data_IF_395425757123
#
_entry.id   IF_395425757123
#
_cell.length_a   1.000
_cell.length_b   1.000
_cell.length_c   1.000
_cell.angle_alpha   90.00
_cell.angle_beta   90.00
_cell.angle_gamma   90.00
#
_symmetry.space_group_name_H-M   'P 1'
#
loop_
_entity.id
_entity.type
_entity.pdbx_description
1 polymer ?
#
# COMPACT_ATOMS: atom_id res chain seq x y z
N UNK A 1 -3.73 -18.92 3.47
CA UNK A 1 -2.51 -18.84 2.94
C UNK A 1 -2.01 -17.86 2.84
N UNK A 2 -0.36 -17.51 3.16
CA UNK A 2 -0.23 -16.56 3.47
C UNK A 2 0.40 -15.09 2.36
N UNK A 3 -0.12 -16.01 1.25
CA UNK A 3 -0.21 -14.91 -0.10
C UNK A 3 -1.53 -13.92 0.47
N UNK A 4 -2.71 -14.53 1.30
CA UNK A 4 -3.43 -13.48 1.32
C UNK A 4 -3.52 -12.80 2.74
N UNK A 5 -2.27 -12.68 3.72
CA UNK A 5 -2.26 -12.40 4.41
C UNK A 5 -1.38 -11.12 3.97
N UNK A 6 -0.33 -10.94 2.83
CA UNK A 6 0.03 -9.96 2.39
C UNK A 6 -0.84 -9.24 1.98
N UNK A 7 -1.86 -9.76 0.86
CA UNK A 7 -2.79 -9.08 0.18
C UNK A 7 -3.12 -8.37 1.12
N UNK A 8 -4.03 -8.58 2.60
CA UNK A 8 -4.82 -8.27 3.49
C UNK A 8 -4.00 -6.87 4.11
N UNK A 9 -2.35 -7.33 4.24
CA UNK A 9 -1.91 -6.24 4.99
C UNK A 9 -1.32 -5.13 3.89
N UNK A 10 -1.20 -4.91 2.43
CA UNK A 10 -0.72 -3.93 1.73
C UNK A 10 -2.63 -3.23 1.80
N UNK A 11 -3.32 -4.15 1.33
CA UNK A 11 -4.72 -3.15 1.18
C UNK A 11 -5.01 -2.43 2.56
N UNK A 12 -5.06 -3.20 4.36
CA UNK A 12 -5.86 -2.84 5.01
C UNK A 12 -5.19 -1.82 5.73
N UNK A 13 -3.78 -1.93 5.91
CA UNK A 13 -2.88 -1.85 6.64
C UNK A 13 -2.10 -0.31 5.76
N UNK A 14 -1.22 -0.90 5.17
CA UNK A 14 -0.88 0.16 3.80
C UNK A 14 -1.78 1.16 3.03
N UNK A 15 -3.07 0.93 2.83
CA UNK A 15 -3.57 1.28 2.18
C UNK A 15 -3.58 1.03 0.67
N UNK A 16 -2.76 0.40 0.05
CA UNK A 16 -1.93 0.09 -1.10
C UNK A 16 -3.00 -0.95 -1.83
N UNK A 17 -3.54 -0.90 -2.79
CA UNK A 17 -4.58 -2.07 -3.84
C UNK A 17 -3.37 -3.01 -4.19
N UNK A 18 -3.08 -4.55 -4.25
CA UNK A 18 -2.43 -5.11 -5.13
C UNK A 18 -3.28 -5.89 -5.97
N UNK A 19 -2.53 -6.28 -6.70
CA UNK A 19 -3.12 -7.66 -7.71
C UNK A 19 -2.65 -8.81 -7.35
N UNK A 20 -3.10 -9.82 -6.16
CA UNK A 20 -2.90 -10.92 -6.14
C UNK A 20 -2.71 -11.74 -7.48
N UNK A 21 -2.01 -12.93 -7.73
CA UNK A 21 -1.88 -13.93 -8.94
C UNK A 21 -0.69 -14.83 -8.71
N UNK A 22 -0.56 -15.77 -9.52
CA UNK A 22 0.80 -16.55 -9.49
C UNK A 22 1.72 -16.09 -10.80
N UNK A 23 2.79 -16.57 -10.52
CA UNK A 23 3.79 -16.10 -11.87
C UNK A 23 4.16 -17.49 -12.68
N UNK A 24 4.44 -16.92 -13.65
CA UNK A 24 4.89 -17.42 -14.62
C UNK A 24 6.03 -18.72 -14.63
N UNK A 25 6.43 -19.84 -14.85
CA UNK A 25 7.30 -20.85 -15.46
C UNK A 25 8.96 -19.61 -15.55
N UNK A 26 8.70 -18.66 -16.26
CA UNK A 26 10.03 -17.83 -16.88
C UNK A 26 10.26 -17.06 -14.51
N UNK A 27 9.07 -16.52 -14.01
CA UNK A 27 9.33 -15.54 -13.04
C UNK A 27 9.04 -16.03 -11.92
N UNK A 28 9.02 -17.32 -11.54
CA UNK A 28 8.38 -18.44 -10.50
C UNK A 28 9.89 -18.56 -9.71
N UNK A 29 10.15 -18.90 -8.78
CA UNK A 29 11.42 -18.76 -7.51
C UNK A 29 12.20 -20.02 -8.59
N UNK A 30 13.48 -20.53 -8.58
CA UNK A 30 13.79 -21.86 -8.97
C UNK A 30 13.39 -22.42 -8.12
N UNK A 31 12.89 -24.06 -8.68
CA UNK A 31 12.90 -25.24 -7.88
C UNK A 31 11.88 -24.85 -6.65
N UNK A 32 10.59 -24.28 -7.26
CA UNK A 32 9.52 -24.01 -7.25
C UNK A 32 8.44 -24.70 -7.79
N UNK A 33 7.23 -25.28 -7.61
CA UNK A 33 6.04 -25.85 -8.40
C UNK A 33 5.44 -24.49 -8.96
N UNK A 34 5.01 -23.81 -7.67
CA UNK A 34 4.49 -22.75 -7.96
C UNK A 34 4.81 -21.46 -7.21
N UNK A 35 5.11 -20.26 -7.63
CA UNK A 35 5.18 -19.35 -6.96
C UNK A 35 4.14 -17.84 -6.72
N UNK A 36 3.37 -17.42 -6.29
CA UNK A 36 2.37 -16.70 -5.85
C UNK A 36 3.03 -15.42 -5.50
N UNK A 37 2.27 -13.79 -5.50
CA UNK A 37 2.30 -12.78 -5.97
C UNK A 37 1.86 -11.81 -5.38
N UNK A 38 1.80 -10.76 -4.52
CA UNK A 38 1.24 -9.67 -4.70
C UNK A 38 1.53 -8.36 -5.68
N UNK A 39 1.15 -8.06 -6.46
CA UNK A 39 1.86 -6.69 -7.36
C UNK A 39 1.20 -5.79 -6.78
N UNK A 40 2.08 -4.28 -6.57
CA UNK A 40 1.68 -3.16 -6.31
C UNK A 40 1.98 -2.10 -7.03
N UNK A 41 0.86 -1.33 -7.30
CA UNK A 41 1.74 -0.27 -8.72
C UNK A 41 1.99 0.97 -7.50
N UNK A 42 2.47 1.83 -7.95
CA UNK A 42 3.61 2.76 -7.36
C UNK A 42 2.94 4.63 -8.28
N UNK A 43 3.03 5.24 -8.06
CA UNK A 43 3.15 6.83 -8.28
C UNK A 43 3.49 6.88 -10.21
N UNK A 44 4.77 6.43 -10.48
CA UNK A 44 5.61 5.91 -11.74
C UNK A 44 5.35 4.80 -12.03
N UNK A 45 4.13 4.15 -11.98
CA UNK A 45 2.69 3.16 -12.58
C UNK A 45 3.96 2.05 -12.63
N UNK A 46 4.69 1.44 -12.17
CA UNK A 46 5.99 0.85 -12.37
C UNK A 46 5.26 -0.76 -10.98
N UNK A 47 5.67 -1.81 -11.39
CA UNK A 47 4.93 -2.72 -10.48
C UNK A 47 6.38 -2.95 -9.60
N UNK A 48 5.60 -3.22 -8.06
CA UNK A 48 6.46 -3.91 -7.37
C UNK A 48 6.03 -4.96 -6.79
N UNK A 49 7.05 -6.25 -6.51
CA UNK A 49 6.63 -7.38 -6.02
C UNK A 49 6.65 -6.84 -4.50
N UNK A 50 5.36 -7.03 -4.02
CA UNK A 50 4.86 -6.65 -2.93
C UNK A 50 5.17 -8.02 -1.60
N UNK A 51 5.20 -8.79 -2.33
CA UNK A 51 5.58 -10.26 -1.82
C UNK A 51 5.23 -11.51 -2.21
N UNK A 52 5.73 -12.36 -1.92
CA UNK A 52 6.27 -13.57 -2.21
C UNK A 52 5.70 -14.84 -1.60
N UNK A 53 4.95 -15.90 -2.10
CA UNK A 53 4.76 -17.45 -0.80
C UNK A 53 5.34 -18.25 -2.51
N UNK A 54 5.79 -19.23 -1.50
CA UNK A 54 6.62 -20.23 -2.56
C UNK A 54 5.49 -21.68 -2.37
N UNK A 55 4.79 -22.88 -3.29
CA UNK A 55 5.12 -23.82 -2.93
C UNK A 55 6.05 -24.59 -3.54
N UNK A 56 7.16 -25.23 -3.26
CA UNK A 56 8.16 -26.08 -3.13
C UNK A 56 8.25 -27.16 -3.71
N UNK A 57 6.58 -27.86 -3.35
CA UNK A 57 6.83 -29.23 -3.34
C UNK A 57 7.82 -30.05 -2.28
N UNK A 58 8.36 -30.65 -3.16
CA UNK A 58 9.49 -31.55 -2.70
C UNK A 58 10.86 -31.39 -3.19
N UNK A 59 11.04 -30.88 -4.13
CA UNK A 59 12.46 -30.28 -4.51
C UNK A 59 13.84 -29.80 -3.56
N UNK A 60 13.33 -29.18 -2.53
CA UNK A 60 13.89 -29.19 -1.65
C UNK A 60 14.19 -30.17 -0.33
N UNK A 61 13.20 -30.62 -0.11
CA UNK A 61 13.22 -31.92 0.89
C UNK A 61 14.07 -33.13 0.16
N UNK A 62 14.00 -32.94 -1.20
CA UNK A 62 15.05 -34.12 -1.57
C UNK A 62 16.64 -33.96 -1.84
N UNK A 63 16.61 -32.32 -2.16
CA UNK A 63 17.79 -32.29 -2.25
C UNK A 63 18.49 -31.72 -0.99
N UNK A 64 17.95 -31.58 0.37
CA UNK A 64 18.59 -31.38 1.77
C UNK A 64 18.01 -33.29 2.77
N UNK A 65 17.73 -33.77 1.92
CA UNK A 65 17.15 -35.04 2.65
C UNK A 65 16.17 -34.90 3.87
N UNK A 66 14.87 -34.42 3.66
CA UNK A 66 14.67 -34.00 4.55
C UNK A 66 12.65 -34.79 4.38
N UNK A 67 12.81 -35.78 5.56
CA UNK A 67 11.98 -37.03 5.26
C UNK A 67 10.85 -36.85 6.34
N UNK A 68 10.43 -38.09 6.52
CA UNK A 68 9.09 -38.54 7.53
C UNK A 68 9.48 -39.86 7.39
N UNK A 69 8.37 -40.66 8.03
CA UNK A 69 7.99 -41.84 7.87
C UNK A 69 6.16 -41.80 7.93
N UNK A 70 5.61 -42.05 6.70
CA UNK A 70 4.39 -42.30 6.20
C UNK A 70 3.40 -43.39 6.74
N UNK A 71 2.03 -43.09 6.43
CA UNK A 71 1.25 -43.92 7.42
C UNK A 71 1.64 -45.40 7.21
N UNK A 72 2.47 -45.75 5.44
CA UNK A 72 2.60 -47.15 5.59
C UNK A 72 3.70 -47.34 6.32
N UNK A 73 4.37 -46.77 6.66
CA UNK A 73 5.71 -46.94 7.26
C UNK A 73 7.09 -46.83 6.19
N UNK A 74 6.84 -46.21 5.10
CA UNK A 74 7.77 -45.93 4.50
C UNK A 74 7.86 -44.55 4.28
N UNK A 75 9.40 -44.03 3.96
CA UNK A 75 10.43 -42.83 3.99
C UNK A 75 9.38 -42.08 2.69
N UNK A 76 9.08 -40.90 3.07
CA UNK A 76 8.33 -40.06 2.32
C UNK A 76 9.01 -38.49 2.66
N UNK A 77 9.02 -37.59 1.51
CA UNK A 77 9.91 -36.08 1.48
C UNK A 77 8.66 -35.32 2.12
N UNK A 78 8.74 -34.45 2.51
CA UNK A 78 8.47 -33.40 2.97
C UNK A 78 7.72 -32.69 2.16
N UNK A 79 6.42 -31.97 1.97
CA UNK A 79 6.04 -30.79 0.87
C UNK A 79 6.00 -29.31 2.05
N UNK A 80 6.82 -29.23 0.90
CA UNK A 80 7.69 -27.24 1.92
C UNK A 80 7.14 -26.23 0.96
N UNK A 81 7.30 -25.11 2.27
CA UNK A 81 6.59 -23.49 1.49
C UNK A 81 7.72 -22.85 1.97
N UNK A 82 7.62 -21.30 1.40
CA UNK A 82 8.53 -20.76 1.99
C UNK A 82 7.42 -19.35 1.58
N UNK A 83 8.52 -18.13 1.98
CA UNK A 83 7.40 -17.11 1.59
C UNK A 83 8.25 -15.49 2.40
N UNK A 84 7.79 -14.59 2.11
CA UNK A 84 8.51 -13.39 2.24
C UNK A 84 7.91 -12.27 1.85
N UNK A 85 8.47 -11.58 2.89
CA UNK A 85 8.02 -9.54 2.63
C UNK A 85 9.24 -8.92 3.34
N UNK A 86 9.62 -7.47 3.30
CA UNK A 86 10.98 -7.52 3.46
C UNK A 86 10.61 -5.85 3.38
N UNK A 87 11.58 -5.00 4.01
CA UNK A 87 11.18 -3.43 4.60
C UNK A 87 11.09 -2.94 2.71
N UNK A 88 11.03 -3.54 1.45
CA UNK A 88 11.18 -2.99 0.22
C UNK A 88 9.26 -2.17 1.03
N UNK A 89 8.79 -2.77 1.67
CA UNK A 89 7.07 -2.16 1.99
C UNK A 89 7.09 -0.97 2.38
N UNK A 90 8.00 -0.31 3.05
CA UNK A 90 8.00 0.89 3.51
C UNK A 90 8.59 1.87 2.61
N UNK A 91 9.66 1.51 1.24
CA UNK A 91 9.36 2.12 0.20
C UNK A 91 8.53 2.21 -0.73
N UNK A 92 7.62 1.40 -0.41
CA UNK A 92 6.48 0.66 -1.67
C UNK A 92 5.43 1.76 -0.95
N UNK A 93 5.28 2.03 0.30
CA UNK A 93 4.24 2.66 1.15
C UNK A 93 4.38 4.48 0.50
N UNK A 94 5.71 4.96 0.94
CA UNK A 94 6.59 6.07 0.17
C UNK A 94 6.06 6.35 -1.12
N UNK A 95 6.47 5.53 -2.22
CA UNK A 95 5.90 5.96 -3.52
C UNK A 95 4.90 5.86 -4.03
N UNK A 96 3.99 4.96 -3.64
CA UNK A 96 2.93 5.16 -3.61
C UNK A 96 1.42 6.45 -3.13
N UNK A 97 2.27 6.94 -1.83
CA UNK A 97 1.05 7.69 -0.57
C UNK A 97 1.89 9.04 -0.95
N UNK A 98 3.23 9.39 -1.26
CA UNK A 98 3.57 10.71 -0.83
C UNK A 98 3.36 11.47 -1.88
N UNK A 99 3.48 12.90 -1.49
CA UNK A 99 3.51 14.35 -2.44
C UNK A 99 4.08 14.97 -2.35
N UNK A 100 4.17 16.08 -3.00
CA UNK A 100 5.11 17.20 -3.31
C UNK A 100 5.80 17.93 -2.13
N UNK A 101 4.44 17.77 -0.78
CA UNK A 101 4.98 18.29 0.18
C UNK A 101 5.24 17.14 1.63
N UNK A 102 5.58 16.14 0.95
CA UNK A 102 6.28 14.79 1.69
C UNK A 102 5.35 13.96 1.69
N UNK A 103 5.83 13.04 2.89
CA UNK A 103 5.09 11.94 3.47
C UNK A 103 3.50 12.07 3.68
N UNK A 104 2.63 10.87 3.17
CA UNK A 104 1.63 11.10 3.73
C UNK A 104 1.00 9.43 3.87
N UNK A 105 0.56 9.28 5.40
CA UNK A 105 0.74 7.77 5.99
C UNK A 105 -0.65 7.12 6.26
N UNK A 106 -0.71 6.02 6.00
CA UNK A 106 -2.12 5.76 6.41
C UNK A 106 -2.49 5.59 8.15
N UNK A 107 -3.62 6.14 8.77
CA UNK A 107 -3.26 5.91 10.00
C UNK A 107 -2.99 4.62 10.60
N UNK A 108 -3.61 3.58 10.07
CA UNK A 108 -2.59 2.53 10.60
C UNK A 108 -1.41 2.17 10.88
N UNK A 109 -0.76 2.91 10.37
CA UNK A 109 0.51 2.83 10.36
C UNK A 109 1.66 3.88 10.32
N UNK A 110 0.69 5.28 10.97
CA UNK A 110 1.84 6.40 11.30
C UNK A 110 2.39 6.45 12.49
N UNK A 111 3.19 6.61 13.16
CA UNK A 111 4.02 6.69 14.12
C UNK A 111 2.93 7.64 15.23
N UNK A 112 2.74 8.47 14.55
CA UNK A 112 1.39 9.43 15.10
C UNK A 112 0.56 9.62 14.33
N UNK A 113 -1.09 9.56 15.02
CA UNK A 113 -2.13 9.65 14.39
C UNK A 113 -2.27 10.74 13.92
N UNK A 114 -2.36 11.50 15.50
CA UNK A 114 -2.48 13.41 15.89
C UNK A 114 -1.25 13.85 16.05
N UNK A 115 -1.22 14.95 15.66
CA UNK A 115 -0.07 16.12 16.91
C UNK A 115 -1.23 16.99 17.02
N UNK A 116 -1.08 17.67 17.89
CA UNK A 116 -1.99 19.06 18.12
C UNK A 116 -0.21 20.24 19.01
N UNK A 117 -0.50 21.37 17.79
CA UNK A 117 0.63 22.06 17.92
C UNK A 117 0.08 23.28 18.56
N UNK A 118 0.41 23.25 19.81
CA UNK A 118 -0.14 24.75 20.40
C UNK A 118 0.10 25.93 19.60
N UNK A 119 -0.36 26.80 19.64
CA UNK A 119 -0.59 28.70 18.91
C UNK A 119 -0.57 29.54 19.88
N UNK A 120 0.85 29.72 20.35
CA UNK A 120 1.27 30.98 21.36
C UNK A 120 1.88 32.12 20.85
N UNK A 121 0.90 33.18 20.61
CA UNK A 121 1.56 33.98 19.86
C UNK A 121 1.83 35.63 21.06
N UNK A 122 1.51 34.91 22.01
CA UNK A 122 1.34 35.45 23.71
C UNK A 122 1.82 35.11 24.71
N UNK A 123 2.83 35.19 25.51
CA UNK A 123 3.81 34.83 26.65
C UNK A 123 2.52 34.39 28.06
N UNK A 124 1.45 35.27 28.00
CA UNK A 124 0.30 35.36 28.82
C UNK A 124 -0.26 34.21 29.05
N UNK A 125 -0.68 33.92 27.82
CA UNK A 125 -1.79 32.98 27.19
C UNK A 125 -1.04 31.35 26.63
N UNK A 126 0.12 31.29 26.59
CA UNK A 126 0.76 30.05 26.82
C UNK A 126 0.79 28.84 27.58
N UNK A 127 0.91 29.08 28.73
CA UNK A 127 0.34 28.08 29.82
C UNK A 127 -0.44 27.64 29.30
N UNK A 128 -2.00 28.11 29.58
CA UNK A 128 -3.23 27.81 29.50
C UNK A 128 -3.41 27.14 28.61
N UNK A 129 -2.81 27.19 27.07
CA UNK A 129 -3.21 26.76 25.39
C UNK A 129 -2.27 25.20 25.44
N UNK A 130 -1.02 25.49 26.27
CA UNK A 130 -0.50 24.15 26.91
C UNK A 130 -0.93 22.91 27.34
N UNK A 131 -1.39 23.62 28.35
CA UNK A 131 -2.43 22.71 29.09
C UNK A 131 -3.39 22.26 28.72
N UNK A 132 -4.89 23.04 27.73
CA UNK A 132 -5.78 22.64 27.32
C UNK A 132 -5.32 21.33 26.17
N UNK A 133 -4.03 22.14 25.41
CA UNK A 133 -3.74 20.78 24.10
C UNK A 133 -3.13 19.71 25.19
N UNK A 134 -2.36 19.32 26.25
CA UNK A 134 -2.18 18.14 26.99
C UNK A 134 -3.38 17.65 26.99
N UNK A 135 -4.41 18.18 27.75
CA UNK A 135 -6.01 17.89 28.20
C UNK A 135 -6.14 17.03 26.90
N UNK A 136 -6.44 17.89 25.93
CA UNK A 136 -7.25 17.29 24.76
C UNK A 136 -6.51 15.71 24.57
N UNK A 137 -5.12 15.61 24.35
CA UNK A 137 -4.12 14.78 23.83
C UNK A 137 -4.90 13.63 25.17
N UNK A 138 -4.85 14.11 26.28
CA UNK A 138 -4.88 12.82 27.47
C UNK A 138 -6.73 12.27 27.16
N UNK A 139 -7.03 13.25 26.81
CA UNK A 139 -8.68 12.57 26.24
C UNK A 139 -8.50 11.48 25.47
N UNK A 140 -8.37 12.01 24.12
CA UNK A 140 -8.08 11.37 22.69
C UNK A 140 -7.36 9.69 23.34
N UNK A 141 -6.15 10.26 23.93
CA UNK A 141 -5.20 8.92 24.24
C UNK A 141 -6.11 7.95 25.05
N UNK A 142 -6.95 8.22 26.11
CA UNK A 142 -7.91 7.15 26.86
C UNK A 142 -9.13 6.84 26.38
N UNK A 143 -10.23 7.79 25.86
CA UNK A 143 -11.52 7.83 25.64
C UNK A 143 -11.71 7.26 24.40
N UNK A 144 -10.70 7.28 22.87
CA UNK A 144 -10.66 6.55 21.95
C UNK A 144 -9.57 5.77 21.49
N UNK A 145 -10.13 5.04 20.42
CA UNK A 145 -9.37 3.88 20.38
C UNK A 145 -9.96 3.97 18.33
N UNK A 146 -8.18 3.39 17.90
CA UNK A 146 -8.79 3.52 16.47
C UNK A 146 -7.79 1.61 15.97
N UNK A 147 -8.37 0.62 15.76
CA UNK A 147 -7.75 -0.39 15.00
C UNK A 147 -7.66 -1.17 16.86
N UNK A 148 -8.23 -0.94 17.73
CA UNK A 148 -8.25 -1.99 18.67
C UNK A 148 -6.95 -1.09 19.81
N UNK A 149 -6.63 -0.42 19.47
CA UNK A 149 -5.17 0.69 20.32
C UNK A 149 -5.54 1.95 20.69
N UNK A 150 -4.97 2.52 21.51
CA UNK A 150 -5.79 3.79 21.93
C UNK A 150 -4.73 4.93 20.92
N UNK A 151 -5.30 6.41 20.71
CA UNK A 151 -4.94 6.86 19.67
C UNK A 151 -3.51 7.17 20.11
N UNK A 152 -2.74 7.11 18.92
CA UNK A 152 -1.37 7.97 19.04
C UNK A 152 -1.42 9.17 18.89
N UNK A 153 -1.65 10.04 19.80
CA UNK A 153 -1.40 11.51 20.11
C UNK A 153 0.10 12.15 20.29
N UNK A 154 0.02 13.49 19.37
CA UNK A 154 1.66 13.74 20.30
C UNK A 154 1.34 15.21 20.65
N UNK A 155 1.96 16.33 21.79
CA UNK A 155 1.62 17.64 21.95
C UNK A 155 3.10 18.00 21.14
N UNK A 156 3.08 18.87 20.44
CA UNK A 156 4.40 20.01 20.10
C UNK A 156 4.67 21.01 20.46
N UNK A 157 5.21 21.27 22.07
CA UNK A 157 5.38 21.90 22.81
C UNK A 157 7.19 22.96 22.65
N UNK A 158 8.10 22.13 21.85
CA UNK A 158 8.74 22.81 21.28
C UNK A 158 9.29 24.46 21.23
N UNK A 159 9.86 25.03 21.37
CA UNK A 159 9.52 26.44 21.10
C UNK A 159 10.67 26.53 19.74
N UNK A 160 9.69 26.38 18.50
CA UNK A 160 9.86 26.62 17.17
C UNK A 160 8.25 27.46 16.94
N UNK A 161 8.56 28.45 15.53
CA UNK A 161 7.62 29.11 15.35
C UNK A 161 6.73 28.08 14.69
N UNK A 162 5.37 28.40 15.11
CA UNK A 162 4.12 27.65 14.83
C UNK A 162 4.06 27.08 13.48
N UNK A 163 4.18 27.99 12.04
CA UNK A 163 4.68 27.70 10.80
C UNK A 163 5.90 26.64 10.48
N UNK A 164 6.84 26.84 11.22
CA UNK A 164 7.59 25.45 11.17
C UNK A 164 7.49 24.02 11.80
N UNK A 165 6.69 24.50 12.78
CA UNK A 165 6.29 23.17 13.46
C UNK A 165 5.10 22.48 12.55
N UNK A 166 3.98 23.32 11.86
CA UNK A 166 2.77 22.79 11.03
C UNK A 166 3.93 22.09 10.01
N UNK A 167 4.61 22.83 9.03
CA UNK A 167 5.21 21.76 8.06
C UNK A 167 6.30 20.87 8.10
N UNK A 168 7.05 20.86 9.18
CA UNK A 168 7.71 19.40 9.61
C UNK A 168 6.57 18.28 10.06
N UNK A 169 5.58 18.80 10.24
CA UNK A 169 4.22 17.52 10.48
C UNK A 169 3.63 17.19 9.50
N UNK A 170 3.24 18.23 8.20
CA UNK A 170 3.31 18.05 6.77
C UNK A 170 4.27 16.95 6.29
N UNK A 171 5.33 17.30 6.22
CA UNK A 171 6.54 16.31 5.63
C UNK A 171 6.90 15.36 6.25
N UNK A 172 6.51 14.81 7.55
CA UNK A 172 6.25 13.77 8.14
C UNK A 172 5.24 13.23 7.92
N UNK A 173 3.74 13.41 7.33
CA UNK A 173 2.71 12.92 7.19
C UNK A 173 1.85 12.26 8.05
N UNK A 174 1.66 13.25 9.25
CA UNK A 174 0.81 13.10 9.95
C UNK A 174 -0.93 13.06 9.85
N UNK A 175 -1.20 12.19 9.66
CA UNK A 175 -2.51 12.21 9.27
C UNK A 175 -3.73 13.25 9.91
N UNK A 176 -3.72 13.77 10.94
CA UNK A 176 -3.92 14.71 11.67
C UNK A 176 -3.38 15.64 12.23
N UNK A 177 -3.67 16.97 11.85
CA UNK A 177 -3.37 17.70 13.02
C UNK A 177 -3.92 18.58 13.67
N UNK A 178 -3.73 19.48 14.56
CA UNK A 178 -4.72 20.29 15.39
C UNK A 178 -3.57 21.07 15.73
N UNK A 179 -4.21 22.43 15.45
CA UNK A 179 -3.75 23.66 16.18
C UNK A 179 -5.10 24.18 17.02
N UNK A 180 -4.38 24.91 18.10
CA UNK A 180 -5.16 25.58 19.07
C UNK A 180 -4.30 26.65 19.38
N UNK A 181 -4.87 27.75 19.06
CA UNK A 181 -4.50 29.57 20.03
C UNK A 181 -5.74 29.76 20.72
N UNK A 182 -5.54 31.09 20.96
CA UNK A 182 -6.20 31.88 22.12
C UNK A 182 -7.60 31.44 21.87
N UNK A 183 -7.97 32.19 20.50
CA UNK A 183 -9.61 32.19 19.80
C UNK A 183 -10.12 30.98 19.63
N UNK A 184 -9.32 29.81 19.36
CA UNK A 184 -10.08 28.70 19.67
C UNK A 184 -10.43 28.09 20.86
N UNK A 185 -9.36 28.46 21.49
CA UNK A 185 -9.81 28.15 23.45
C UNK A 185 -10.65 28.85 23.85
N UNK A 186 -10.60 30.06 23.69
CA UNK A 186 -11.67 30.90 23.79
C UNK A 186 -13.53 30.48 23.43
N UNK A 187 -13.64 29.81 22.21
CA UNK A 187 -14.61 29.45 21.54
C UNK A 187 -14.79 27.61 21.57
N UNK A 188 -13.85 27.07 22.52
CA UNK A 188 -14.18 25.61 22.28
C UNK A 188 -13.88 25.02 21.49
N UNK A 189 -13.11 25.33 20.25
CA UNK A 189 -13.03 24.99 19.33
C UNK A 189 -11.56 24.65 18.75
N UNK A 190 -11.49 23.56 17.54
CA UNK A 190 -10.03 23.26 17.08
C UNK A 190 -9.87 23.38 15.98
N UNK A 191 -8.75 23.74 15.29
CA UNK A 191 -8.32 24.16 13.62
C UNK A 191 -7.69 22.55 13.36
N UNK A 192 -8.86 22.18 12.92
CA UNK A 192 -8.60 20.33 12.23
C UNK A 192 -8.03 20.56 10.36
N UNK A 193 -6.83 20.19 10.61
CA UNK A 193 -6.44 19.57 9.68
C UNK A 193 -6.07 18.31 8.94
N UNK A 194 -6.47 18.27 7.57
CA UNK A 194 -6.12 16.62 7.66
C UNK A 194 -5.08 16.51 6.28
N UNK A 195 -4.03 15.41 6.56
CA UNK A 195 -2.42 15.29 5.12
C UNK A 195 -3.24 15.03 4.20
N UNK A 196 -4.22 13.80 3.90
CA UNK A 196 -4.70 13.53 2.71
C UNK A 196 -5.67 14.51 1.85
N UNK A 197 -5.70 16.10 2.55
CA UNK A 197 -6.16 17.07 2.03
C UNK A 197 -5.30 17.99 1.67
N UNK A 198 -5.51 19.34 1.12
CA UNK A 198 -4.52 20.55 0.66
C UNK A 198 -4.45 21.23 1.97
N UNK A 199 -2.97 21.58 1.92
CA UNK A 199 -2.27 21.62 3.80
C UNK A 199 -2.81 23.08 4.26
N UNK A 200 -3.77 23.79 3.29
CA UNK A 200 -4.63 25.43 3.53
C UNK A 200 -5.96 24.96 3.82
N UNK A 201 -6.32 23.75 3.43
CA UNK A 201 -7.46 23.33 4.02
C UNK A 201 -7.72 22.93 5.94
N UNK A 202 -8.81 23.84 5.98
CA UNK A 202 -9.08 24.09 7.77
C UNK A 202 -10.25 23.82 7.83
N UNK A 203 -10.60 22.76 9.10
CA UNK A 203 -12.21 22.84 9.57
C UNK A 203 -11.73 23.47 10.95
N UNK A 204 -13.01 24.49 11.55
CA UNK A 204 -13.24 24.37 12.82
C UNK A 204 -14.29 23.92 13.48
N UNK A 205 -13.68 22.93 14.13
CA UNK A 205 -14.57 21.71 15.07
C UNK A 205 -15.00 21.76 16.24
N UNK A 206 -15.84 21.69 17.50
CA UNK A 206 -16.08 21.98 18.24
C UNK A 206 -15.11 20.83 18.84
N UNK A 207 -14.60 21.05 19.89
CA UNK A 207 -13.29 20.23 21.14
C UNK A 207 -14.38 18.49 21.10
N UNK A 208 -15.48 18.91 21.61
CA UNK A 208 -15.92 17.67 22.26
C UNK A 208 -16.65 16.98 20.95
N UNK A 209 -16.78 17.61 19.88
CA UNK A 209 -17.42 16.56 18.94
C UNK A 209 -16.11 15.85 18.10
N UNK A 210 -15.01 17.04 17.98
CA UNK A 210 -13.44 16.05 17.66
C UNK A 210 -13.12 14.85 18.19
N UNK A 211 -13.19 15.07 19.80
CA UNK A 211 -13.17 13.75 20.88
C UNK A 211 -13.59 12.86 20.34
N UNK A 212 -15.28 13.41 20.11
CA UNK A 212 -16.34 11.65 19.74
C UNK A 212 -15.59 11.08 18.17
N UNK A 213 -15.46 12.05 17.40
CA UNK A 213 -15.15 12.06 15.48
C UNK A 213 -14.11 11.32 15.55
N UNK A 214 -12.88 11.07 16.14
CA UNK A 214 -11.25 11.25 15.57
C UNK A 214 -11.43 10.09 15.41
N UNK A 215 -11.15 8.99 15.85
CA UNK A 215 -10.98 7.71 15.31
C UNK A 215 -11.76 7.52 13.97
N UNK A 216 -13.19 8.07 13.61
CA UNK A 216 -14.07 8.30 12.37
C UNK A 216 -13.49 8.66 11.13
N UNK A 217 -12.58 9.96 11.65
CA UNK A 217 -11.77 10.86 10.65
C UNK A 217 -10.61 10.09 10.26
N UNK A 218 -9.62 9.16 11.06
CA UNK A 218 -8.95 8.67 10.86
C UNK A 218 -8.86 7.41 9.97
N UNK A 219 -10.22 6.46 10.16
CA UNK A 219 -10.80 5.54 9.56
C UNK A 219 -11.11 5.62 8.17
N UNK A 220 -11.69 7.17 7.99
CA UNK A 220 -11.93 7.60 6.40
C UNK A 220 -10.82 8.09 5.54
N UNK A 221 -9.42 8.81 6.29
CA UNK A 221 -8.53 8.67 6.14
C UNK A 221 -7.87 7.37 5.29
N UNK A 222 -8.35 6.50 5.87
CA UNK A 222 -7.27 5.38 5.40
C UNK A 222 -7.92 4.93 4.12
N UNK A 223 -9.50 4.52 4.49
CA UNK A 223 -10.19 4.48 2.95
C UNK A 223 -10.31 5.51 1.89
N UNK A 224 -9.71 6.84 2.14
CA UNK A 224 -9.54 7.97 0.77
C UNK A 224 -8.41 7.86 0.20
N UNK A 225 -7.60 7.02 1.01
CA UNK A 225 -6.20 6.47 0.33
C UNK A 225 -6.67 5.34 -0.13
N UNK A 226 -6.63 4.40 0.33
CA UNK A 226 -7.40 3.48 -0.37
C UNK A 226 -7.76 3.77 -1.70
N UNK A 227 -8.68 4.10 -1.54
CA UNK A 227 -9.87 4.23 -2.67
C UNK A 227 -9.22 5.03 -3.95
N UNK A 228 -8.12 6.19 -3.46
CA UNK A 228 -7.13 6.70 -4.12
C UNK A 228 -6.35 6.19 -5.22
N UNK A 229 -5.67 5.15 -4.42
CA UNK A 229 -4.50 3.95 -5.28
C UNK A 229 -5.41 3.17 -5.98
N UNK A 230 -6.57 2.76 -5.64
CA UNK A 230 -7.40 1.83 -6.03
C UNK A 230 -8.41 2.15 -7.27
N UNK A 231 -8.31 3.26 -8.07
CA UNK A 231 -9.11 4.14 -9.19
C UNK A 231 -7.62 4.74 -9.87
N UNK A 232 -6.41 5.06 -9.17
CA UNK A 232 -5.63 5.07 -10.03
C UNK A 232 -4.74 3.72 -10.62
N UNK A 233 -4.45 2.70 -9.78
CA UNK A 233 -4.25 1.60 -10.48
C UNK A 233 -5.42 0.87 -11.59
N UNK A 234 -6.65 1.12 -11.29
CA UNK A 234 -7.19 0.45 -12.31
C UNK A 234 -7.70 1.38 -13.68
N UNK A 235 -7.51 2.57 -12.99
CA UNK A 235 -7.42 3.36 -14.68
C UNK A 235 -6.16 3.48 -15.60
N UNK A 236 -5.00 2.58 -14.92
CA UNK A 236 -3.60 2.72 -14.98
C UNK A 236 -3.21 1.07 -15.14
N UNK A 237 -4.40 0.13 -15.49
CA UNK A 237 -4.56 -1.40 -16.12
C UNK A 237 -5.45 -1.17 -17.24
N UNK A 238 -5.29 -1.58 -18.50
CA UNK A 238 -6.07 -1.95 -19.40
C UNK A 238 -5.53 -2.98 -20.29
N UNK A 239 -7.07 -3.37 -20.63
CA UNK A 239 -7.17 -4.73 -21.62
C UNK A 239 -6.48 -4.57 -22.91
N UNK A 240 -5.93 -5.54 -23.47
CA UNK A 240 -5.20 -5.46 -24.91
C UNK A 240 -4.97 -6.95 -24.98
N UNK A 241 -5.38 -7.07 -26.66
CA UNK A 241 -5.40 -8.60 -27.64
C UNK A 241 -5.21 -8.44 -28.79
N UNK A 242 -4.30 -7.27 -28.91
CA UNK A 242 -3.43 -6.82 -30.08
C UNK A 242 -1.97 -6.55 -29.98
N UNK A 243 -1.20 -7.77 -30.68
CA UNK A 243 0.32 -7.35 -30.64
C UNK A 243 0.65 -5.98 -31.86
N UNK A 244 0.05 -5.38 -32.30
CA UNK A 244 0.72 -3.79 -32.40
C UNK A 244 0.15 -2.80 -31.56
N UNK A 245 -0.93 -3.06 -30.63
CA UNK A 245 -1.52 -2.17 -29.38
C UNK A 245 -0.23 -2.43 -28.45
N UNK A 246 0.14 -4.07 -28.43
CA UNK A 246 1.07 -4.07 -27.10
C UNK A 246 2.36 -3.74 -27.46
N UNK A 247 2.88 -3.91 -28.43
CA UNK A 247 4.40 -3.04 -29.01
C UNK A 247 4.08 -1.54 -28.40
N UNK A 248 2.95 -0.57 -28.95
CA UNK A 248 2.77 0.43 -29.04
C UNK A 248 3.02 1.18 -27.93
N UNK A 249 2.01 0.19 -26.96
CA UNK A 249 2.10 0.70 -25.37
C UNK A 249 3.08 1.14 -24.68
N UNK A 250 3.84 -0.14 -25.02
CA UNK A 250 5.76 0.23 -24.13
C UNK A 250 6.75 1.20 -24.52
N UNK A 251 6.26 1.67 -26.06
CA UNK A 251 6.71 2.37 -26.80
C UNK A 251 7.15 4.08 -25.90
N UNK A 252 8.03 5.13 -26.44
CA UNK A 252 8.08 6.27 -25.93
C UNK A 252 8.66 6.36 -24.26
N UNK A 253 8.92 7.35 -23.69
CA UNK A 253 9.39 8.00 -22.78
C UNK A 253 8.08 7.55 -21.39
N UNK A 254 8.88 7.69 -20.24
CA UNK A 254 7.85 7.18 -18.70
C UNK A 254 7.07 6.29 -18.97
N UNK A 255 6.70 5.39 -18.06
CA UNK A 255 5.62 4.69 -18.43
C UNK A 255 3.98 4.45 -18.33
N UNK A 256 3.58 4.09 -19.39
CA UNK A 256 2.38 3.69 -19.85
C UNK A 256 1.25 3.19 -18.75
N UNK A 257 1.44 2.48 -17.82
CA UNK A 257 0.35 1.48 -17.43
C UNK A 257 0.60 0.02 -17.72
N UNK A 258 0.01 -0.70 -16.51
CA UNK A 258 -0.48 -1.76 -17.20
C UNK A 258 -1.14 -2.84 -18.39
N UNK A 259 -0.49 -3.95 -18.93
CA UNK A 259 -1.24 -4.38 -19.36
C UNK A 259 -1.90 -5.94 -19.24
N UNK A 260 -3.00 -6.20 -19.08
CA UNK A 260 -3.68 -7.36 -19.29
C UNK A 260 -4.17 -8.48 -20.28
N UNK A 261 -3.42 -9.28 -21.07
CA UNK A 261 -3.67 -10.15 -21.93
C UNK A 261 -3.92 -11.52 -22.42
N UNK A 262 -4.67 -11.97 -23.11
CA UNK A 262 -5.06 -13.25 -23.32
C UNK A 262 -3.39 -13.96 -23.62
N UNK A 263 -3.01 -15.02 -22.54
CA UNK A 263 -1.90 -15.50 -22.85
C UNK A 263 -1.77 -17.39 -22.87
N UNK A 264 -1.06 -17.44 -23.97
CA UNK A 264 -1.09 -18.87 -24.63
C UNK A 264 0.89 -19.14 -24.84
N UNK A 265 1.66 -18.10 -24.43
CA UNK A 265 2.72 -17.97 -25.70
C UNK A 265 3.82 -19.34 -24.28
N UNK A 266 5.05 -19.90 -24.97
CA UNK A 266 5.95 -20.29 -24.31
C UNK A 266 6.77 -19.43 -23.67
N UNK A 267 7.72 -19.76 -22.37
CA UNK A 267 8.68 -19.36 -21.69
C UNK A 267 9.52 -18.54 -22.79
N UNK A 268 10.03 -19.23 -23.82
CA UNK A 268 10.79 -18.25 -24.66
C UNK A 268 10.41 -17.17 -25.31
N UNK A 269 9.14 -16.98 -25.58
CA UNK A 269 8.25 -16.00 -25.97
C UNK A 269 8.24 -14.86 -25.19
N UNK A 270 7.76 -15.26 -23.58
CA UNK A 270 7.85 -14.38 -23.00
C UNK A 270 9.25 -13.70 -22.65
N UNK A 271 9.94 -14.40 -22.57
CA UNK A 271 11.41 -13.67 -22.69
C UNK A 271 12.08 -12.81 -23.73
N UNK A 272 11.57 -12.89 -24.98
CA UNK A 272 11.69 -11.99 -26.19
C UNK A 272 11.06 -10.86 -25.85
N UNK A 273 9.70 -10.99 -25.71
CA UNK A 273 8.57 -9.56 -25.12
C UNK A 273 9.47 -8.92 -24.23
N UNK A 274 9.46 -9.99 -22.94
CA UNK A 274 10.09 -9.42 -21.59
C UNK A 274 11.79 -8.24 -21.70
N UNK A 275 12.99 -8.95 -22.90
CA UNK A 275 13.89 -8.49 -23.06
C UNK A 275 13.37 -7.04 -24.17
N UNK A 276 12.55 -7.45 -25.12
CA UNK A 276 12.24 -6.41 -26.18
C UNK A 276 11.60 -5.27 -25.55
N UNK A 277 10.63 -5.47 -24.69
CA UNK A 277 10.01 -4.13 -24.08
C UNK A 277 10.61 -3.59 -22.81
N UNK A 278 11.59 -4.30 -22.00
CA UNK A 278 11.62 -4.15 -20.32
C UNK A 278 10.53 -4.20 -19.53
N UNK A 279 10.04 -5.15 -19.55
CA UNK A 279 8.46 -5.26 -18.93
C UNK A 279 8.96 -6.70 -18.39
N UNK A 280 7.84 -7.13 -17.42
CA UNK A 280 7.72 -8.90 -17.39
C UNK A 280 6.31 -9.09 -17.16
N UNK A 281 6.04 -10.42 -17.42
CA UNK A 281 4.62 -10.85 -16.92
C UNK A 281 4.86 -10.58 -15.31
N UNK A 282 3.45 -9.46 -14.44
CA UNK A 282 4.09 -9.27 -13.40
C UNK A 282 3.50 -10.72 -12.42
N UNK A 283 1.96 -11.16 -12.61
CA UNK A 283 1.66 -12.49 -12.43
C UNK A 283 0.33 -12.46 -13.63
N UNK A 284 -0.21 -14.08 -13.43
CA UNK A 284 -1.36 -14.42 -13.79
C UNK A 284 -2.46 -14.10 -12.60
N UNK A 285 -3.23 -13.15 -12.93
CA UNK A 285 -4.38 -12.14 -11.60
C UNK A 285 -5.07 -13.82 -10.93
N UNK A 286 -5.41 -13.87 -9.81
CA UNK A 286 -6.30 -14.47 -9.58
C UNK A 286 -7.57 -14.09 -9.80
N UNK A 287 -9.19 -15.20 -10.08
CA UNK A 287 -10.38 -14.53 -10.42
C UNK A 287 -10.24 -14.33 -11.80
N UNK A 288 -9.39 -14.33 -12.71
CA UNK A 288 -9.20 -13.60 -13.99
C UNK A 288 -8.74 -14.89 -14.86
N UNK A 289 -8.72 -16.01 -14.24
CA UNK A 289 -8.09 -17.46 -15.36
C UNK A 289 -9.49 -18.37 -15.65
N UNK A 290 -10.56 -18.38 -14.89
CA UNK A 290 -12.06 -18.77 -14.89
C UNK A 290 -12.62 -18.00 -16.54
N UNK A 291 -12.34 -17.00 -17.12
CA UNK A 291 -12.60 -16.11 -18.01
C UNK A 291 -13.06 -17.21 -19.22
N UNK A 292 -13.63 -16.60 -19.96
CA UNK A 292 -14.13 -17.30 -21.25
C UNK A 292 -13.37 -17.13 -21.87
N UNK A 293 -12.71 -18.15 -22.94
CA UNK A 293 -11.20 -18.18 -23.86
C UNK A 293 -11.19 -17.11 -24.98
N UNK A 294 -10.58 -16.54 -25.33
CA UNK A 294 -9.67 -15.65 -26.39
C UNK A 294 -9.01 -15.80 -26.67
N UNK A 295 -8.44 -15.58 -28.17
CA UNK A 295 -7.28 -15.88 -29.04
C UNK A 295 -5.79 -15.19 -28.07
N UNK A 296 -4.92 -15.43 -27.69
CA UNK A 296 -3.59 -15.09 -27.40
C UNK A 296 -3.43 -13.91 -28.15
N UNK A 297 -2.82 -12.88 -27.08
CA UNK A 297 -2.65 -11.48 -28.75
C UNK A 297 -1.40 -12.08 -28.69
N UNK A 298 -0.53 -12.71 -29.08
CA UNK A 298 1.03 -12.96 -29.71
C UNK A 298 0.79 -14.83 -30.51
N UNK A 299 0.15 -15.76 -30.42
CA UNK A 299 0.19 -16.92 -31.10
C UNK A 299 -1.30 -17.42 -31.28
N UNK A 300 -2.41 -16.57 -31.53
CA UNK A 300 -3.40 -16.73 -31.99
C UNK A 300 -4.38 -17.93 -31.17
N UNK A 301 -4.04 -18.91 -30.65
CA UNK A 301 -4.17 -19.84 -29.80
C UNK A 301 -5.30 -19.32 -28.85
N UNK A 302 -6.61 -20.14 -28.60
CA UNK A 302 -7.80 -19.94 -27.56
C UNK A 302 -6.92 -20.22 -26.15
N UNK A 303 -7.66 -19.08 -24.91
CA UNK A 303 -6.72 -19.53 -23.71
C UNK A 303 -8.17 -18.72 -23.02
N UNK A 304 -8.15 -19.36 -22.16
CA UNK A 304 -8.59 -18.51 -20.30
C UNK A 304 -7.59 -18.10 -19.54
N UNK A 305 -5.96 -18.41 -20.00
CA UNK A 305 -5.38 -17.50 -18.87
C UNK A 305 -5.28 -16.22 -19.84
N UNK A 306 -4.76 -15.13 -18.70
CA UNK A 306 -4.58 -13.55 -18.37
C UNK A 306 -3.21 -13.39 -17.84
N UNK A 307 -2.61 -12.83 -18.78
CA UNK A 307 -1.06 -12.26 -17.94
C UNK A 307 -1.21 -10.87 -17.79
N UNK A 308 -0.95 -10.29 -16.77
CA UNK A 308 -0.98 -8.86 -16.37
C UNK A 308 0.79 -8.27 -16.71
N UNK A 309 1.37 -7.50 -17.56
CA UNK A 309 2.15 -7.09 -17.85
C UNK A 309 2.69 -5.81 -17.36
N UNK A 310 3.66 -5.47 -16.98
CA UNK A 310 4.28 -3.82 -16.75
C UNK A 310 5.74 -4.16 -16.53
N UNK A 311 6.06 -2.93 -16.44
CA UNK A 311 7.80 -2.53 -16.28
C UNK A 311 7.44 -2.60 -14.74
N UNK A 312 9.14 -3.17 -13.91
CA UNK A 312 9.64 -3.63 -12.75
C UNK A 312 10.49 -2.78 -11.80
N UNK A 313 10.07 -2.41 -10.56
CA UNK A 313 11.65 -2.16 -10.15
C UNK A 313 12.38 -3.62 -9.76
#
# INVERSE_FOLDING_TARGET
MIHKLYEDFLRDHLAIPVVPGEKTEAERFPGALNTYTVEAMVQDRKAIQAGTSHYLGQNFAKAQEITFVGREGGKEYVHTTSWGVSTRLIGTLIMAHADDDGLVLPPMVAPQQIVIVPVTPKEETREAIIESCEALAETLRREQSYAGAPLRVHVDTRDLGGGVKKWEWVKKGVPIRIEIGPRDLDAGKVCLQRRDRAPNEKDFVDREEFIQTAAQILLEIQQALLKRLSVFRDENISECSSLEDFKSHWEGEGNPGWLLTPWAGSTEEEEKLSKEHKITIRCLPNGQQDGPEAPCFLTGQGTSVRALWGRAY
#
